data_IF_844071134053
#
_entry.id   IF_844071134053
#
_cell.length_a   1.000
_cell.length_b   1.000
_cell.length_c   1.000
_cell.angle_alpha   90.00
_cell.angle_beta   90.00
_cell.angle_gamma   90.00
#
_symmetry.space_group_name_H-M   'P 1'
#
loop_
_entity.id
_entity.type
_entity.pdbx_description
1 polymer ?
#
# COMPACT_ATOMS: atom_id res chain seq x y z
N UNK A 1 -15.51 -15.97 -17.80
CA UNK A 1 -14.65 -16.13 -16.61
C UNK A 1 -15.19 -15.91 -15.56
N UNK A 2 -14.38 -17.18 -13.77
CA UNK A 2 -14.56 -16.72 -12.84
C UNK A 2 -14.16 -15.16 -12.32
N UNK A 3 -15.32 -14.32 -11.70
CA UNK A 3 -14.36 -13.26 -10.68
C UNK A 3 -15.18 -12.46 -9.92
N UNK A 4 -14.55 -12.07 -8.76
CA UNK A 4 -15.32 -11.48 -7.52
C UNK A 4 -15.82 -10.05 -7.58
N UNK A 5 -17.80 -10.57 -7.38
CA UNK A 5 -18.10 -8.98 -7.61
C UNK A 5 -18.76 -8.48 -6.54
N UNK A 6 -18.33 -6.98 -6.18
CA UNK A 6 -19.29 -6.51 -5.50
C UNK A 6 -20.63 -6.72 -5.82
N UNK A 7 -22.06 -7.37 -5.97
CA UNK A 7 -22.88 -6.95 -6.98
C UNK A 7 -24.25 -6.09 -5.88
N UNK A 8 -23.77 -6.07 -4.83
CA UNK A 8 -24.64 -5.35 -4.00
C UNK A 8 -24.13 -4.36 -3.10
N UNK A 9 -24.59 -3.43 -2.60
CA UNK A 9 -24.44 -2.20 -1.91
C UNK A 9 -24.39 -2.78 -0.08
N UNK A 10 -24.48 -4.25 0.21
CA UNK A 10 -24.24 -4.49 1.71
C UNK A 10 -22.94 -5.06 1.80
N UNK A 11 -22.98 -6.05 2.67
CA UNK A 11 -21.80 -7.12 3.32
C UNK A 11 -21.41 -8.03 2.51
N UNK A 12 -19.96 -8.29 2.18
CA UNK A 12 -19.77 -9.52 1.61
C UNK A 12 -19.58 -8.99 0.14
N UNK A 13 -19.08 -10.26 -0.79
CA UNK A 13 -18.67 -10.45 -2.12
C UNK A 13 -18.98 -11.81 -2.85
N UNK A 14 -18.94 -11.90 -4.34
CA UNK A 14 -19.72 -13.07 -4.70
C UNK A 14 -18.84 -13.53 -6.16
N UNK A 15 -18.83 -14.37 -5.81
CA UNK A 15 -18.12 -15.09 -6.92
C UNK A 15 -18.91 -15.98 -8.30
N UNK A 16 -18.89 -15.00 -9.30
CA UNK A 16 -19.75 -15.28 -10.54
C UNK A 16 -18.73 -15.15 -12.08
N UNK A 17 -19.87 -16.31 -12.76
CA UNK A 17 -19.28 -16.25 -13.81
C UNK A 17 -19.49 -14.72 -14.91
N UNK A 18 -18.92 -14.35 -15.20
CA UNK A 18 -18.77 -13.28 -15.92
C UNK A 18 -18.10 -12.69 -17.12
N UNK A 19 -18.53 -12.17 -18.29
CA UNK A 19 -18.23 -12.32 -19.89
C UNK A 19 -16.37 -12.19 -19.44
N UNK A 20 -15.28 -12.57 -20.79
CA UNK A 20 -14.46 -11.88 -20.62
C UNK A 20 -14.61 -10.66 -21.25
N UNK A 21 -13.48 -9.58 -20.25
CA UNK A 21 -13.25 -8.42 -20.44
C UNK A 21 -13.01 -8.24 -21.91
N UNK A 22 -13.09 -6.65 -22.86
CA UNK A 22 -13.00 -6.58 -24.40
C UNK A 22 -11.88 -5.90 -23.95
N UNK A 23 -10.97 -6.02 -24.67
CA UNK A 23 -9.99 -5.40 -25.25
C UNK A 23 -9.99 -4.11 -25.79
N UNK A 24 -9.57 -2.84 -25.59
CA UNK A 24 -9.55 -1.96 -26.11
C UNK A 24 -8.50 -1.40 -26.68
N UNK A 25 -8.24 -0.25 -27.57
CA UNK A 25 -7.50 -0.23 -28.57
C UNK A 25 -6.30 -0.10 -28.14
N UNK A 26 -5.90 0.78 -26.98
CA UNK A 26 -4.60 1.00 -25.84
C UNK A 26 -4.70 -0.27 -24.81
N UNK A 27 -5.32 -1.08 -24.51
CA UNK A 27 -5.85 -2.02 -23.28
C UNK A 27 -4.71 -3.41 -23.83
N UNK A 28 -4.33 -4.36 -22.70
CA UNK A 28 -3.62 -5.15 -22.32
C UNK A 28 -4.75 -5.95 -21.33
N UNK A 29 -4.60 -7.19 -22.19
CA UNK A 29 -5.51 -8.42 -21.22
C UNK A 29 -4.63 -9.12 -20.77
N UNK A 30 -4.57 -9.34 -19.51
CA UNK A 30 -3.58 -9.82 -18.58
C UNK A 30 -4.52 -11.34 -18.14
N UNK A 31 -4.02 -12.47 -17.98
CA UNK A 31 -4.21 -13.49 -17.11
C UNK A 31 -3.54 -13.33 -15.89
N UNK A 32 -4.71 -13.36 -14.91
CA UNK A 32 -3.97 -12.93 -13.10
C UNK A 32 -3.59 -14.11 -12.83
N UNK A 33 -2.01 -14.68 -12.40
CA UNK A 33 -1.81 -15.41 -11.57
C UNK A 33 -1.73 -15.58 -10.36
N UNK A 34 -1.77 -14.16 -9.71
CA UNK A 34 -2.00 -13.88 -7.79
C UNK A 34 -2.54 -12.35 -7.62
N UNK A 35 -3.56 -12.26 -6.95
CA UNK A 35 -4.03 -11.14 -6.16
C UNK A 35 -3.67 -11.19 -5.41
N UNK A 36 -4.14 -9.69 -4.12
CA UNK A 36 -3.60 -9.22 -2.77
C UNK A 36 -4.58 -8.71 -2.58
N UNK A 37 -5.41 -9.04 -1.38
CA UNK A 37 -6.98 -8.06 -0.79
C UNK A 37 -5.47 -6.99 0.14
N UNK A 38 -6.54 -6.21 -0.31
CA UNK A 38 -6.43 -4.84 0.39
C UNK A 38 -6.99 -4.50 1.77
N UNK A 39 -6.79 -3.44 2.72
CA UNK A 39 -7.09 -2.88 3.52
C UNK A 39 -8.81 -2.03 2.66
N UNK A 40 -8.69 -1.60 1.43
CA UNK A 40 -9.74 -0.65 1.00
C UNK A 40 -10.52 -2.30 0.16
N UNK A 41 -10.24 -3.00 0.03
CA UNK A 41 -11.60 -4.27 -0.43
C UNK A 41 -11.44 -4.69 0.70
N UNK A 42 -11.15 -4.59 2.16
CA UNK A 42 -12.12 -4.78 3.13
C UNK A 42 -13.26 -3.84 3.46
N UNK A 43 -12.85 -2.66 3.45
CA UNK A 43 -13.96 -1.62 3.18
C UNK A 43 -15.14 -1.91 2.19
N UNK A 44 -14.79 -2.35 1.39
CA UNK A 44 -16.27 -2.74 0.09
C UNK A 44 -16.58 -4.11 0.62
N UNK A 45 -15.83 -4.94 1.26
CA UNK A 45 -16.39 -5.99 1.60
C UNK A 45 -17.74 -5.40 2.67
N UNK A 46 -17.16 -4.89 3.69
CA UNK A 46 -18.11 -4.36 4.87
C UNK A 46 -19.18 -3.64 4.29
N UNK A 47 -18.81 -2.90 3.29
CA UNK A 47 -19.83 -1.86 2.68
C UNK A 47 -19.97 -0.58 4.02
N UNK A 48 -19.04 -0.20 4.32
CA UNK A 48 -18.46 0.93 5.51
C UNK A 48 -18.88 2.14 4.10
N UNK A 49 -19.19 3.17 5.64
CA UNK A 49 -19.75 4.47 5.37
C UNK A 49 -18.73 4.83 4.27
N UNK A 50 -17.26 4.94 3.93
CA UNK A 50 -16.79 5.07 2.76
C UNK A 50 -16.61 4.44 1.40
N UNK A 51 -17.31 3.39 1.76
CA UNK A 51 -17.55 2.52 0.30
C UNK A 51 -19.06 3.25 -0.02
N UNK A 52 -19.57 3.19 0.83
CA UNK A 52 -21.07 3.79 0.35
C UNK A 52 -20.82 5.42 -0.21
N UNK A 53 -20.00 6.22 -0.14
CA UNK A 53 -19.84 7.21 -0.87
C UNK A 53 -18.80 7.32 -1.83
N UNK A 54 -18.39 6.34 -2.42
CA UNK A 54 -17.34 6.57 -3.31
C UNK A 54 -17.32 4.95 -4.15
N UNK A 55 -17.99 4.20 -3.72
CA UNK A 55 -18.30 2.85 -4.87
C UNK A 55 -19.37 2.60 -5.13
N UNK A 56 -19.91 2.17 -6.38
CA UNK A 56 -20.76 2.07 -7.21
C UNK A 56 -21.20 0.73 -7.72
N UNK A 57 -21.87 -0.35 -6.72
CA UNK A 57 -22.22 -1.82 -7.29
C UNK A 57 -22.73 -1.71 -8.76
N UNK A 58 -22.67 -2.66 -9.80
CA UNK A 58 -21.92 -3.76 -9.55
C UNK A 58 -20.36 -3.53 -10.01
N UNK A 59 -19.33 -4.28 -9.62
CA UNK A 59 -18.50 -4.16 -10.47
C UNK A 59 -17.55 -5.32 -9.90
N UNK A 60 -15.99 -5.33 -10.35
CA UNK A 60 -15.39 -6.48 -10.37
C UNK A 60 -14.32 -6.06 -9.46
N UNK A 61 -13.98 -6.27 -8.12
CA UNK A 61 -13.20 -5.70 -6.79
C UNK A 61 -11.87 -6.44 -7.05
N UNK A 62 -10.66 -5.75 -6.68
CA UNK A 62 -9.33 -5.96 -6.63
C UNK A 62 -8.22 -5.13 -7.55
N UNK A 63 -7.06 -4.97 -6.78
CA UNK A 63 -6.64 -3.77 -7.79
C UNK A 63 -4.75 -3.82 -7.37
N UNK A 64 -4.45 -5.34 -7.00
CA UNK A 64 -3.12 -5.89 -6.64
C UNK A 64 -3.07 -7.37 -6.87
N UNK A 65 -1.74 -7.25 -8.15
CA UNK A 65 -2.17 -8.47 -8.68
C UNK A 65 -0.76 -8.59 -9.22
N UNK A 66 -0.53 -9.94 -10.27
CA UNK A 66 0.62 -10.26 -10.85
C UNK A 66 -0.08 -11.00 -12.14
N UNK A 67 0.24 -10.94 -12.96
CA UNK A 67 -0.08 -11.60 -14.46
C UNK A 67 0.66 -11.75 -15.59
N UNK A 68 0.09 -12.49 -16.82
CA UNK A 68 0.47 -12.73 -17.61
C UNK A 68 0.06 -12.22 -19.06
N UNK A 69 0.53 -11.15 -19.70
CA UNK A 69 -0.05 -10.12 -20.87
C UNK A 69 -0.63 -11.52 -22.17
N UNK A 70 -2.19 -11.43 -22.42
CA UNK A 70 -2.38 -12.82 -23.37
C UNK A 70 -3.08 -12.41 -24.82
N UNK A 71 -2.97 -11.23 -24.88
CA UNK A 71 -3.86 -10.18 -25.73
C UNK A 71 -3.66 -8.99 -25.46
N UNK A 72 -3.26 -7.86 -26.43
CA UNK A 72 -2.73 -6.24 -26.54
C UNK A 72 -3.93 -6.38 -27.55
N UNK A 73 -4.31 -4.84 -27.42
CA UNK A 73 -5.26 -4.06 -28.77
C UNK A 73 -4.09 -3.33 -29.49
N UNK A 74 -4.63 -2.68 -30.49
CA UNK A 74 -3.70 -2.52 -32.16
C UNK A 74 -3.37 -1.25 -31.53
N UNK A 75 -3.64 -0.82 -30.74
CA UNK A 75 -3.04 0.69 -30.41
C UNK A 75 -1.36 0.38 -29.52
N UNK A 76 -1.36 -0.71 -28.62
CA UNK A 76 0.01 -0.78 -27.78
C UNK A 76 0.91 -1.28 -28.86
N UNK A 77 1.96 -0.64 -28.02
CA UNK A 77 3.95 -1.26 -28.54
C UNK A 77 4.30 -1.22 -27.55
N UNK A 78 4.36 -0.83 -26.59
CA UNK A 78 6.02 -1.13 -25.20
C UNK A 78 5.62 -2.89 -24.84
N UNK A 79 4.51 -3.65 -24.77
CA UNK A 79 3.45 -4.66 -24.57
C UNK A 79 3.75 -5.45 -25.51
N UNK A 80 4.09 -6.65 -25.07
CA UNK A 80 4.15 -8.02 -26.01
C UNK A 80 3.46 -9.25 -24.87
N UNK A 81 2.66 -9.94 -25.90
CA UNK A 81 2.22 -11.13 -25.06
C UNK A 81 3.11 -12.13 -24.53
N UNK A 82 2.77 -12.94 -23.78
CA UNK A 82 3.74 -13.92 -23.01
C UNK A 82 4.31 -12.83 -22.02
N UNK A 83 4.44 -11.27 -21.45
CA UNK A 83 5.21 -10.46 -20.63
C UNK A 83 4.43 -10.74 -19.50
N UNK A 84 5.28 -11.27 -18.62
CA UNK A 84 4.93 -11.31 -17.01
C UNK A 84 4.59 -9.58 -16.35
N UNK A 85 3.80 -9.32 -16.08
CA UNK A 85 3.22 -7.82 -15.79
C UNK A 85 2.35 -7.39 -14.29
N UNK A 86 2.69 -6.53 -13.74
CA UNK A 86 1.67 -5.61 -12.94
C UNK A 86 0.83 -4.70 -13.55
N UNK A 87 0.40 -3.76 -12.43
CA UNK A 87 -0.06 -2.47 -13.06
C UNK A 87 -0.16 -1.57 -12.06
N UNK A 88 -0.07 -0.32 -12.41
CA UNK A 88 -0.46 0.91 -11.97
C UNK A 88 -2.18 1.17 -11.47
N UNK A 89 -2.69 1.02 -10.66
CA UNK A 89 -4.42 0.76 -10.24
C UNK A 89 -4.69 2.10 -10.30
N UNK A 90 -4.07 3.20 -10.75
CA UNK A 90 -4.45 4.38 -11.17
C UNK A 90 -4.34 5.04 -12.21
N UNK A 91 -5.58 4.88 -13.30
CA UNK A 91 -5.48 5.22 -14.60
C UNK A 91 -5.68 6.84 -14.38
N UNK A 92 -5.08 7.84 -15.14
CA UNK A 92 -4.48 9.04 -14.62
C UNK A 92 -5.42 9.61 -16.21
N UNK A 93 -6.05 10.94 -16.01
CA UNK A 93 -6.10 11.86 -17.38
C UNK A 93 -5.14 12.03 -18.18
N UNK A 94 -4.35 12.19 -17.91
CA UNK A 94 -3.05 12.94 -18.34
C UNK A 94 -2.59 14.55 -18.80
N UNK A 95 -3.94 15.26 -18.83
CA UNK A 95 -3.89 16.31 -19.82
C UNK A 95 -4.47 16.99 -18.09
N UNK A 96 -4.42 17.17 -17.07
CA UNK A 96 -5.26 18.36 -15.58
C UNK A 96 -3.69 18.44 -15.15
N UNK A 97 -3.67 19.83 -14.62
CA UNK A 97 -2.92 20.57 -13.75
C UNK A 97 -2.00 19.90 -13.71
N UNK A 98 -2.11 18.78 -12.19
CA UNK A 98 -1.53 18.00 -11.56
C UNK A 98 -0.45 17.21 -12.73
N UNK A 99 -1.35 16.08 -13.75
CA UNK A 99 -0.46 15.39 -14.48
C UNK A 99 0.23 16.48 -15.29
N UNK A 100 0.18 17.34 -15.87
CA UNK A 100 0.81 17.99 -16.66
C UNK A 100 2.47 18.54 -15.73
N UNK A 101 2.68 18.02 -14.16
CA UNK A 101 3.48 18.72 -13.82
C UNK A 101 4.03 17.40 -13.04
N UNK A 102 3.84 15.96 -13.41
CA UNK A 102 4.54 15.24 -13.37
C UNK A 102 3.81 14.06 -11.95
N UNK A 103 2.75 15.20 -11.34
CA UNK A 103 2.15 14.50 -10.25
C UNK A 103 0.62 13.69 -10.57
N UNK A 104 0.92 12.84 -11.19
CA UNK A 104 -0.32 11.33 -11.73
C UNK A 104 -0.95 11.33 -10.86
N UNK A 105 -0.26 11.03 -9.20
CA UNK A 105 -0.52 10.51 -7.88
C UNK A 105 -1.95 11.12 -7.69
N UNK A 106 -2.23 12.34 -7.71
CA UNK A 106 -2.81 13.79 -7.60
C UNK A 106 -3.78 14.26 -8.34
N UNK A 107 -4.07 13.20 -9.64
CA UNK A 107 -4.60 13.71 -10.82
C UNK A 107 -6.39 13.43 -10.42
N UNK A 108 -6.82 14.99 -10.64
CA UNK A 108 -8.29 15.50 -10.50
C UNK A 108 -9.21 14.52 -11.39
N UNK A 109 -8.99 13.44 -11.93
CA UNK A 109 -9.85 12.82 -12.94
C UNK A 109 -9.40 11.50 -12.66
N UNK A 110 -9.05 10.63 -11.53
CA UNK A 110 -8.53 9.60 -11.30
C UNK A 110 -9.48 8.65 -11.62
N UNK A 111 -9.27 7.24 -12.47
CA UNK A 111 -9.71 6.31 -12.13
C UNK A 111 -9.15 4.80 -11.26
N UNK A 112 -9.93 4.38 -10.81
CA UNK A 112 -9.22 3.17 -9.45
C UNK A 112 -9.46 1.92 -10.03
N UNK A 113 -8.95 1.29 -10.43
CA UNK A 113 -8.92 -0.42 -11.10
C UNK A 113 -9.67 -0.79 -9.77
N UNK A 114 -10.71 -1.58 -9.77
CA UNK A 114 -11.50 -2.51 -8.62
C UNK A 114 -12.12 -2.30 -7.86
N UNK A 115 -11.95 -0.32 -7.64
CA UNK A 115 -12.34 0.16 -6.48
C UNK A 115 -13.72 1.63 -7.20
N UNK A 116 -13.46 1.83 -8.48
CA UNK A 116 -14.14 2.97 -8.72
C UNK A 116 -14.03 3.16 -10.60
N UNK A 117 -14.85 3.19 -11.55
CA UNK A 117 -14.71 3.14 -12.98
C UNK A 117 -14.07 2.44 -13.48
N UNK A 118 -13.04 1.38 -13.30
CA UNK A 118 -13.16 -0.45 -14.12
C UNK A 118 -12.63 -1.14 -13.13
N UNK A 119 -13.56 -2.14 -13.57
CA UNK A 119 -13.19 -3.25 -13.27
C UNK A 119 -11.58 -4.18 -12.86
N UNK A 120 -11.53 -4.80 -11.82
CA UNK A 120 -10.19 -5.10 -11.19
C UNK A 120 -10.16 -6.77 -11.64
N UNK A 121 -8.98 -7.24 -10.63
CA UNK A 121 -8.09 -8.16 -10.92
C UNK A 121 -8.61 -8.98 -10.08
N UNK A 122 -9.35 -8.99 -8.78
CA UNK A 122 -10.40 -10.43 -8.44
C UNK A 122 -10.94 -11.12 -9.43
N UNK A 123 -10.76 -11.47 -10.53
CA UNK A 123 -11.14 -12.38 -12.16
C UNK A 123 -9.82 -13.01 -12.72
N UNK A 124 -10.05 -13.98 -12.98
CA UNK A 124 -8.91 -14.90 -13.79
C UNK A 124 -8.11 -14.01 -14.92
N UNK A 125 -9.06 -12.87 -15.64
CA UNK A 125 -8.40 -11.85 -16.66
C UNK A 125 -8.91 -10.23 -15.95
N UNK A 126 -8.21 -9.62 -16.45
CA UNK A 126 -8.29 -8.36 -16.41
C UNK A 126 -7.57 -7.17 -17.96
N UNK A 127 -8.45 -6.35 -17.98
CA UNK A 127 -7.90 -5.20 -18.63
C UNK A 127 -7.14 -4.16 -18.39
N UNK A 128 -5.96 -4.02 -18.54
CA UNK A 128 -5.35 -2.65 -18.09
C UNK A 128 -4.95 -1.61 -19.28
N UNK A 129 -4.71 -0.14 -19.33
CA UNK A 129 -4.55 0.24 -20.75
C UNK A 129 -2.60 -0.03 -20.40
N UNK A 130 -1.69 -0.15 -21.47
CA UNK A 130 -0.85 0.08 -21.54
C UNK A 130 -0.33 0.93 -21.01
N UNK A 131 -0.43 2.29 -20.68
CA UNK A 131 0.29 3.46 -19.46
C UNK A 131 0.32 2.94 -18.44
N UNK A 132 -0.31 2.20 -18.06
CA UNK A 132 -0.69 1.28 -16.39
C UNK A 132 0.37 0.19 -16.44
N UNK A 133 0.35 -0.62 -17.09
CA UNK A 133 1.23 -1.85 -17.21
C UNK A 133 2.90 -1.85 -16.57
N UNK A 134 2.97 -2.32 -15.78
CA UNK A 134 4.59 -2.49 -15.43
C UNK A 134 5.28 -3.79 -15.66
N UNK A 135 6.23 -3.68 -16.58
CA UNK A 135 6.89 -4.88 -16.64
C UNK A 135 7.54 -5.58 -15.77
N UNK A 136 7.79 -6.88 -14.91
CA UNK A 136 8.59 -7.30 -14.10
C UNK A 136 10.17 -7.94 -14.25
N UNK A 137 10.70 -7.74 -13.76
CA UNK A 137 11.88 -8.31 -13.80
C UNK A 137 11.80 -9.70 -13.62
N UNK A 138 12.45 -10.52 -14.23
CA UNK A 138 12.27 -12.19 -14.00
C UNK A 138 13.02 -12.37 -12.24
N UNK A 139 13.34 -11.48 -11.82
CA UNK A 139 14.06 -12.18 -10.62
C UNK A 139 13.32 -11.69 -9.71
N UNK A 140 12.24 -10.95 -9.51
CA UNK A 140 11.84 -10.71 -8.46
C UNK A 140 10.25 -11.55 -8.14
N UNK A 141 10.15 -12.23 -7.26
CA UNK A 141 8.88 -13.13 -7.71
C UNK A 141 7.56 -12.67 -7.11
N UNK A 142 6.32 -13.52 -7.90
CA UNK A 142 5.11 -13.30 -7.89
C UNK A 142 4.41 -12.78 -6.77
N UNK A 143 5.22 -13.00 -5.56
CA UNK A 143 4.59 -13.12 -4.56
C UNK A 143 4.82 -11.38 -3.84
N UNK A 144 5.69 -11.18 -4.44
CA UNK A 144 6.51 -9.40 -4.09
C UNK A 144 5.71 -8.43 -5.23
N UNK A 145 5.92 -9.36 -6.32
CA UNK A 145 5.27 -8.71 -7.64
C UNK A 145 3.45 -8.00 -7.29
N UNK A 146 2.74 -9.13 -7.08
CA UNK A 146 1.22 -8.97 -6.36
C UNK A 146 0.84 -7.68 -5.25
N UNK A 147 2.08 -7.22 -4.56
CA UNK A 147 2.15 -6.68 -3.66
C UNK A 147 2.51 -5.44 -3.91
N UNK A 148 3.15 -5.13 -4.90
CA UNK A 148 3.51 -3.26 -5.37
C UNK A 148 2.80 -2.63 -5.01
N UNK A 149 1.30 -2.62 -5.54
CA UNK A 149 0.66 -1.44 -4.81
C UNK A 149 0.54 -0.99 -3.49
N UNK A 150 0.73 -1.66 -2.73
CA UNK A 150 1.17 -1.22 -0.95
C UNK A 150 2.50 -1.15 -0.87
N UNK A 151 3.56 -1.74 -1.63
CA UNK A 151 4.37 -1.26 -1.15
C UNK A 151 5.31 -0.24 -1.43
N UNK A 152 4.60 0.40 -2.64
CA UNK A 152 4.64 2.02 -3.54
C UNK A 152 3.97 2.69 -2.75
N UNK A 153 2.96 2.77 -1.57
CA UNK A 153 2.61 3.69 -1.06
C UNK A 153 3.42 3.38 0.14
N UNK A 154 4.28 2.38 0.93
CA UNK A 154 4.96 2.29 1.78
C UNK A 154 6.67 3.23 1.47
N UNK A 155 6.82 2.89 -0.23
CA UNK A 155 8.04 3.72 -0.69
C UNK A 155 7.91 4.95 -0.66
N UNK A 156 6.81 5.59 -1.12
CA UNK A 156 6.39 7.01 -0.97
C UNK A 156 7.33 7.85 0.31
N UNK A 157 6.05 7.27 1.65
CA UNK A 157 5.53 8.01 2.62
C UNK A 157 7.40 7.03 3.19
N UNK A 158 7.98 6.49 2.99
CA UNK A 158 9.50 6.31 3.67
C UNK A 158 10.25 6.97 3.08
N UNK A 159 10.38 7.37 1.92
CA UNK A 159 11.43 8.03 1.43
C UNK A 159 10.86 9.60 0.76
N UNK A 160 10.07 10.39 1.28
CA UNK A 160 9.42 11.30 1.31
C UNK A 160 10.75 12.62 1.89
N UNK A 161 11.79 11.65 2.77
CA UNK A 161 12.92 12.72 3.42
C UNK A 161 13.85 11.86 3.18
N UNK A 162 14.98 12.28 3.58
CA UNK A 162 16.19 11.51 3.49
C UNK A 162 16.39 10.45 4.89
N UNK A 163 17.19 9.31 4.76
CA UNK A 163 16.67 8.35 5.62
C UNK A 163 18.14 7.86 6.06
N UNK A 164 19.16 8.48 5.27
CA UNK A 164 20.82 7.89 5.73
C UNK A 164 20.77 8.37 7.26
N UNK A 165 21.57 7.59 7.96
CA UNK A 165 22.03 8.03 9.37
C UNK A 165 20.79 8.50 10.51
N UNK A 166 19.46 8.83 10.06
CA UNK A 166 18.62 9.33 10.68
C UNK A 166 18.60 8.20 12.13
N UNK A 167 17.48 8.77 13.23
CA UNK A 167 16.71 8.04 13.79
C UNK A 167 14.93 8.19 13.27
N UNK A 168 14.42 6.87 12.97
CA UNK A 168 13.19 6.79 12.61
C UNK A 168 12.00 6.72 13.57
N UNK A 169 10.99 7.41 13.53
CA UNK A 169 9.96 6.60 14.27
C UNK A 169 8.65 6.35 13.14
N UNK A 170 8.20 4.97 13.30
CA UNK A 170 7.27 4.74 12.79
C UNK A 170 5.90 4.29 13.43
N UNK A 171 4.64 5.39 13.39
CA UNK A 171 3.27 4.73 14.34
C UNK A 171 2.69 4.04 13.36
N UNK A 172 1.91 2.82 14.02
CA UNK A 172 1.23 2.24 13.19
C UNK A 172 2.11 0.92 12.25
N UNK A 173 1.96 -0.39 12.72
CA UNK A 173 2.87 -1.47 12.55
C UNK A 173 2.12 -2.22 11.06
N UNK A 174 1.08 -1.71 11.24
CA UNK A 174 0.08 -2.25 9.81
C UNK A 174 0.97 -2.69 8.51
N UNK A 175 0.25 -2.73 7.49
CA UNK A 175 1.07 -3.95 6.10
C UNK A 175 1.98 -2.47 5.49
N UNK A 176 1.31 -1.49 5.26
CA UNK A 176 2.38 -0.19 4.69
C UNK A 176 3.55 0.06 6.13
N UNK A 177 3.16 0.39 7.46
CA UNK A 177 4.28 0.70 8.27
C UNK A 177 5.29 -0.60 8.56
N UNK A 178 4.85 -1.76 8.25
CA UNK A 178 5.69 -2.64 8.41
C UNK A 178 6.94 -2.81 7.08
N UNK A 179 6.50 -2.27 6.00
CA UNK A 179 7.12 -2.47 4.86
C UNK A 179 8.43 -1.11 4.93
N UNK A 180 7.29 -0.06 5.71
CA UNK A 180 8.48 0.80 5.41
C UNK A 180 9.41 0.83 6.65
N UNK A 181 9.10 0.22 7.41
CA UNK A 181 10.35 -0.11 8.01
C UNK A 181 11.45 -0.96 7.80
N UNK A 182 11.14 -2.29 6.67
CA UNK A 182 12.12 -2.67 5.87
C UNK A 182 12.70 -1.98 4.96
N UNK A 183 11.85 -0.65 4.34
CA UNK A 183 12.47 0.45 3.32
C UNK A 183 13.77 1.19 4.34
N UNK A 184 12.76 1.82 5.57
CA UNK A 184 14.19 2.58 6.00
C UNK A 184 15.44 2.22 6.34
N UNK A 185 15.21 0.74 6.90
CA UNK A 185 16.23 0.16 7.33
C UNK A 185 17.55 -0.34 5.77
N UNK A 186 16.82 -0.49 4.78
CA UNK A 186 17.59 -0.63 3.54
C UNK A 186 18.12 0.51 3.22
N UNK A 187 17.21 2.10 3.24
CA UNK A 187 17.81 2.76 2.58
C UNK A 187 18.96 3.92 3.94
N UNK A 188 19.13 2.48 5.23
CA UNK A 188 20.39 3.62 5.89
C UNK A 188 20.01 3.84 6.72
N UNK A 189 18.64 4.29 7.38
CA UNK A 189 18.46 4.70 8.50
C UNK A 189 19.57 3.99 10.19
N UNK A 190 19.45 4.91 10.87
CA UNK A 190 20.66 4.40 12.15
C UNK A 190 19.88 3.36 13.19
N UNK A 191 18.52 3.95 13.58
CA UNK A 191 17.54 3.16 14.13
C UNK A 191 15.85 3.32 13.49
N UNK A 192 14.93 2.06 13.47
CA UNK A 192 13.46 2.18 12.93
C UNK A 192 13.00 2.13 14.43
N UNK A 193 12.49 3.03 15.13
CA UNK A 193 11.49 2.44 15.90
C UNK A 193 9.82 2.28 15.39
N UNK A 194 9.46 1.46 15.72
CA UNK A 194 7.63 0.88 15.11
C UNK A 194 7.13 0.63 16.17
N UNK A 195 6.04 1.43 16.51
CA UNK A 195 4.78 1.60 17.82
C UNK A 195 3.45 0.91 16.88
N UNK A 196 2.92 0.37 17.81
CA UNK A 196 1.54 -0.78 17.31
C UNK A 196 1.11 -1.00 19.07
N UNK A 197 -0.30 -1.40 18.86
CA UNK A 197 -0.83 -1.67 20.01
C UNK A 197 -1.47 -3.59 19.64
N UNK A 198 -0.71 -4.38 18.81
CA UNK A 198 -1.10 -5.70 18.14
C UNK A 198 0.78 -6.40 18.28
N UNK A 199 0.62 -7.36 18.99
CA UNK A 199 1.95 -7.86 18.48
C UNK A 199 1.96 -8.43 17.90
N UNK A 200 1.23 -9.20 17.07
CA UNK A 200 1.77 -9.79 15.76
C UNK A 200 2.12 -8.84 14.38
N UNK A 201 1.23 -7.87 14.25
CA UNK A 201 2.12 -6.75 13.54
C UNK A 201 3.37 -6.04 13.48
N UNK A 202 4.05 -5.78 15.69
CA UNK A 202 5.17 -5.93 16.10
C UNK A 202 5.91 -6.94 15.70
N UNK A 203 5.83 -8.38 15.45
CA UNK A 203 6.51 -9.50 15.54
C UNK A 203 7.16 -9.02 13.58
N UNK A 204 6.07 -9.08 12.92
CA UNK A 204 6.42 -8.91 11.19
C UNK A 204 7.19 -7.45 11.64
N UNK A 205 6.96 -6.38 12.23
CA UNK A 205 8.07 -5.14 12.18
C UNK A 205 9.61 -5.58 12.56
N UNK A 206 9.88 -6.62 13.25
CA UNK A 206 10.88 -6.57 13.78
C UNK A 206 11.56 -7.79 12.70
N UNK A 207 11.04 -8.12 11.91
CA UNK A 207 11.31 -9.21 10.95
C UNK A 207 11.63 -8.43 9.87
N UNK A 208 10.77 -7.60 9.41
CA UNK A 208 11.15 -6.82 8.87
C UNK A 208 12.46 -5.46 8.93
N UNK A 209 12.99 -5.59 9.89
CA UNK A 209 14.39 -4.39 10.35
C UNK A 209 14.01 -3.37 10.92
N UNK A 210 12.69 -3.43 11.81
CA UNK A 210 12.66 -2.54 13.11
C UNK A 210 13.61 -2.80 13.98
N UNK A 211 14.54 -1.58 14.49
CA UNK A 211 15.45 -1.84 15.29
C UNK A 211 15.01 -1.83 16.93
N UNK A 212 13.49 -1.55 17.13
CA UNK A 212 12.73 -1.81 18.54
C UNK A 212 11.26 -1.68 18.16
N UNK A 213 10.70 -2.43 18.74
CA UNK A 213 8.92 -2.31 18.95
C UNK A 213 8.79 -1.86 20.04
N UNK A 214 7.84 -0.74 20.02
CA UNK A 214 6.93 -0.57 21.39
C UNK A 214 5.61 -0.97 21.41
N UNK A 215 5.15 -1.62 22.19
CA UNK A 215 3.51 -1.97 22.39
C UNK A 215 2.77 -1.34 22.95
N UNK A 216 2.05 -0.09 22.48
CA UNK A 216 1.45 0.56 23.57
C UNK A 216 0.35 -0.32 24.39
N UNK A 217 -0.35 -1.04 24.14
CA UNK A 217 -1.26 -2.08 25.21
C UNK A 217 -0.68 -2.64 26.15
N UNK A 218 1.27 -3.26 26.18
CA UNK A 218 1.67 -3.43 27.10
C UNK A 218 2.04 -2.44 28.20
N UNK A 219 1.74 -0.90 27.44
CA UNK A 219 2.27 0.31 28.41
C UNK A 219 3.68 0.54 28.41
N UNK A 220 4.37 -0.42 27.03
CA UNK A 220 5.85 0.47 26.33
C UNK A 220 5.32 1.70 25.96
N UNK A 221 6.28 2.80 25.95
CA UNK A 221 6.21 3.99 25.37
C UNK A 221 7.57 4.19 24.87
N UNK A 222 7.32 5.50 23.57
CA UNK A 222 8.27 5.43 23.01
C UNK A 222 9.84 6.29 23.68
N UNK A 223 9.30 7.02 25.04
CA UNK A 223 10.20 7.13 25.89
C UNK A 223 11.60 6.21 26.19
N UNK A 224 10.89 5.31 26.33
CA UNK A 224 11.38 4.15 26.98
C UNK A 224 12.16 2.94 25.66
N UNK A 225 11.51 3.60 24.37
CA UNK A 225 13.15 3.09 23.42
C UNK A 225 13.84 4.48 23.19
N UNK A 226 13.60 5.75 23.68
CA UNK A 226 14.81 6.62 22.90
C UNK A 226 15.47 6.37 23.90
N UNK A 227 15.58 5.80 25.55
CA UNK A 227 16.23 5.60 26.67
C UNK A 227 17.19 4.49 26.20
N UNK A 228 16.77 2.94 25.49
CA UNK A 228 17.03 2.22 24.98
C UNK A 228 18.21 2.09 24.48
N UNK A 229 18.05 3.29 23.32
CA UNK A 229 18.70 3.88 22.02
C UNK A 229 19.93 4.72 22.70
N UNK A 230 19.48 5.33 23.37
CA UNK A 230 20.49 6.62 23.53
C UNK A 230 20.29 7.79 22.87
N UNK A 231 19.13 8.17 22.64
CA UNK A 231 18.78 8.96 21.67
C UNK A 231 17.54 10.15 22.55
N UNK A 232 17.63 11.42 21.63
CA UNK A 232 16.77 12.23 22.49
C UNK A 232 15.48 13.17 22.05
N UNK A 233 15.62 12.25 20.43
CA UNK A 233 14.35 12.63 19.42
C UNK A 233 14.43 12.05 18.29
N UNK A 234 13.56 11.44 17.46
CA UNK A 234 13.62 11.15 16.32
C UNK A 234 13.69 12.36 15.00
N UNK A 235 14.44 12.20 13.60
CA UNK A 235 14.67 13.06 12.73
C UNK A 235 13.56 12.55 11.71
N UNK A 236 12.84 11.97 11.83
CA UNK A 236 11.90 11.61 10.81
C UNK A 236 10.87 10.37 11.25
N UNK A 237 9.35 11.24 11.09
CA UNK A 237 8.20 10.25 11.74
C UNK A 237 7.53 10.21 10.53
N UNK A 238 7.10 9.06 10.36
CA UNK A 238 6.08 8.50 9.23
C UNK A 238 5.01 8.03 9.92
N UNK A 239 4.12 8.86 10.04
CA UNK A 239 2.69 8.30 10.52
C UNK A 239 1.98 7.26 9.63
N UNK A 240 1.45 6.59 10.36
CA UNK A 240 0.66 5.30 8.99
C UNK A 240 -0.08 4.80 10.13
N UNK A 241 -0.48 4.93 11.36
CA UNK A 241 -1.75 4.59 12.07
C UNK A 241 -3.20 5.40 12.04
N UNK A 242 -2.91 6.36 11.41
CA UNK A 242 -4.45 7.16 11.88
C UNK A 242 -4.91 7.34 13.03
N UNK A 243 -4.22 7.33 14.43
CA UNK A 243 -4.51 7.44 15.73
C UNK A 243 -3.66 8.72 16.10
N UNK A 244 -5.15 9.53 16.59
CA UNK A 244 -4.75 10.98 17.27
C UNK A 244 -3.70 10.90 18.35
N UNK A 245 -3.67 10.20 19.17
CA UNK A 245 -2.24 9.64 20.22
C UNK A 245 -1.43 9.49 19.63
N UNK A 246 -1.17 8.18 18.86
CA UNK A 246 -0.03 7.86 17.95
C UNK A 246 0.47 9.47 17.72
N UNK A 247 -0.21 10.17 16.51
CA UNK A 247 0.18 11.70 16.03
C UNK A 247 0.90 12.49 16.69
N UNK A 248 -0.10 12.42 17.91
CA UNK A 248 0.41 13.73 19.48
C UNK A 248 1.66 13.01 19.88
N UNK A 249 1.86 11.66 20.16
CA UNK A 249 3.01 11.64 20.58
C UNK A 249 4.09 11.37 20.21
N UNK A 250 3.98 11.21 18.75
CA UNK A 250 5.14 11.46 17.65
C UNK A 250 5.54 12.71 17.54
N UNK A 251 4.61 13.61 17.43
CA UNK A 251 5.00 15.15 17.25
C UNK A 251 5.48 15.37 18.82
N UNK A 252 5.68 15.07 20.06
CA UNK A 252 6.35 15.51 21.33
C UNK A 252 7.71 14.78 21.09
N UNK A 253 7.95 13.52 20.50
CA UNK A 253 8.96 12.99 19.94
C UNK A 253 10.16 13.27 19.36
N UNK A 254 10.12 14.30 18.34
CA UNK A 254 10.68 14.82 17.41
C UNK A 254 11.75 15.57 17.92
N UNK A 255 12.82 15.31 17.02
CA UNK A 255 14.00 16.34 17.23
C UNK A 255 13.73 18.08 16.38
N UNK A 256 13.68 19.00 16.82
CA UNK A 256 13.64 20.67 16.59
C UNK A 256 14.44 20.38 15.14
N UNK A 257 13.33 20.59 14.30
CA UNK A 257 13.63 20.70 12.38
C UNK A 257 13.17 19.50 12.22
N UNK A 258 12.76 18.69 12.69
CA UNK A 258 12.44 16.61 12.08
C UNK A 258 11.30 17.51 11.12
N UNK A 259 11.36 16.53 10.39
CA UNK A 259 10.13 16.10 9.41
C UNK A 259 9.58 14.51 9.74
N UNK A 260 7.91 15.21 9.10
CA UNK A 260 6.92 14.19 9.53
C UNK A 260 6.24 13.75 7.92
N UNK A 261 6.18 12.77 7.98
CA UNK A 261 5.43 12.19 6.92
C UNK A 261 4.02 11.37 6.92
N UNK A 262 3.34 12.09 6.49
CA UNK A 262 1.62 11.81 7.02
C UNK A 262 0.44 11.11 6.28
N UNK A 263 0.41 9.88 6.23
CA UNK A 263 0.05 8.55 5.26
C UNK A 263 -1.52 8.47 6.19
N UNK A 264 -1.41 8.10 7.56
CA UNK A 264 -2.54 7.85 8.30
C UNK A 264 -3.73 8.43 8.37
N UNK A 265 -4.69 8.54 7.97
CA UNK A 265 -5.88 9.27 7.67
C UNK A 265 -6.52 9.78 9.54
N UNK A 266 -6.09 10.99 9.97
CA UNK A 266 -6.67 11.22 11.03
C UNK A 266 -8.09 11.44 10.36
N UNK A 267 -9.17 11.33 12.00
CA UNK A 267 -10.55 11.82 11.90
C UNK A 267 -9.97 13.28 11.89
N UNK A 268 -11.18 13.85 11.13
CA UNK A 268 -11.24 15.10 11.12
C UNK A 268 -11.69 16.68 11.92
N UNK A 269 -11.66 15.75 12.92
CA UNK A 269 -12.07 16.58 14.56
C UNK A 269 -10.82 16.28 15.31
N UNK A 270 -9.60 16.26 14.64
CA UNK A 270 -8.06 15.19 15.63
C UNK A 270 -7.63 17.00 16.11
N UNK A 271 -7.24 16.73 18.02
CA UNK A 271 -6.68 18.22 17.97
C UNK A 271 -5.29 17.85 18.14
N UNK A 272 -4.80 18.74 17.30
CA UNK A 272 -2.74 18.52 17.46
C UNK A 272 -2.30 20.01 17.93
N UNK A 273 -1.24 19.60 18.49
CA UNK A 273 -1.04 20.69 19.57
C UNK A 273 -0.02 21.36 18.51
N UNK A 274 -0.32 22.39 17.69
CA UNK A 274 0.30 23.20 16.81
C UNK A 274 1.61 24.33 17.77
N UNK A 275 1.29 24.20 18.72
CA UNK A 275 2.80 24.77 19.47
C UNK A 275 4.14 24.47 19.54
N UNK A 276 4.11 22.89 19.47
CA UNK A 276 5.31 21.99 19.38
C UNK A 276 5.66 21.61 17.85
N UNK A 277 4.73 21.76 17.15
CA UNK A 277 4.85 22.24 16.10
C UNK A 277 5.89 23.22 15.31
N UNK A 278 5.52 24.10 15.58
CA UNK A 278 5.84 25.84 15.16
C UNK A 278 7.17 25.50 16.31
N UNK A 279 7.26 25.41 17.53
CA UNK A 279 8.15 25.75 18.19
C UNK A 279 9.15 24.61 18.36
N UNK A 280 9.24 23.06 17.83
CA UNK A 280 10.37 22.68 17.17
C UNK A 280 10.47 22.52 15.63
N UNK A 281 9.58 23.73 14.81
CA UNK A 281 9.96 24.02 13.50
C UNK A 281 10.02 22.31 12.48
N UNK A 282 8.63 21.71 13.08
CA UNK A 282 8.23 20.69 12.38
C UNK A 282 8.28 20.60 10.86
N UNK A 283 8.54 19.96 10.15
CA UNK A 283 7.94 19.90 8.77
C UNK A 283 6.84 18.57 9.15
N UNK A 284 5.64 18.74 8.64
CA UNK A 284 4.63 17.88 8.10
C UNK A 284 4.39 18.25 6.79
N UNK A 285 4.19 16.78 6.26
CA UNK A 285 3.96 16.22 4.93
C UNK A 285 3.17 15.56 4.73
N UNK A 286 1.93 15.59 3.91
CA UNK A 286 1.04 14.62 3.62
C UNK A 286 1.34 13.58 2.33
N UNK A 287 1.05 13.05 2.37
CA UNK A 287 1.39 11.57 1.79
C UNK A 287 0.11 10.83 1.51
N UNK A 288 -0.32 11.16 -0.01
CA UNK A 288 -1.46 10.08 -0.95
C UNK A 288 -0.85 9.45 -2.14
N UNK A 289 -1.54 7.86 -2.25
CA UNK A 289 -0.76 6.91 -2.94
C UNK A 289 0.99 6.94 -3.08
N UNK A 290 1.38 6.76 -4.02
CA UNK A 290 2.74 6.39 -4.42
C UNK A 290 2.82 7.08 -6.05
N UNK A 291 4.05 7.95 -5.97
CA UNK A 291 4.34 8.50 -6.93
C UNK A 291 4.61 7.76 -8.03
N UNK A 292 3.69 7.89 -9.21
CA UNK A 292 4.24 7.16 -10.39
C UNK A 292 5.28 8.02 -11.19
N UNK A 293 6.29 7.55 -12.04
CA UNK A 293 6.63 6.14 -11.72
C UNK A 293 7.94 5.87 -11.04
N UNK A 294 8.46 7.24 -10.56
CA UNK A 294 9.26 6.99 -9.22
C UNK A 294 8.71 5.88 -8.22
N UNK A 295 7.84 6.32 -8.08
CA UNK A 295 8.21 4.77 -6.94
C UNK A 295 7.96 3.17 -7.33
N UNK A 296 7.79 3.37 -8.64
CA UNK A 296 7.95 1.78 -9.45
C UNK A 296 9.21 1.37 -9.60
N UNK A 297 10.19 2.47 -10.41
CA UNK A 297 11.67 2.24 -10.60
C UNK A 297 12.09 2.01 -8.48
N UNK A 298 12.05 2.81 -7.84
CA UNK A 298 12.81 2.19 -6.74
C UNK A 298 12.11 1.34 -6.16
N UNK A 299 11.34 0.85 -6.50
CA UNK A 299 10.78 -0.71 -5.23
C UNK A 299 11.20 -1.92 -6.42
N UNK A 300 11.38 -1.67 -7.67
CA UNK A 300 12.21 -2.47 -8.38
C UNK A 300 13.27 -2.41 -8.29
N UNK A 301 14.48 -1.57 -8.01
CA UNK A 301 15.50 -1.82 -7.34
C UNK A 301 15.82 -2.21 -6.31
N UNK A 302 14.83 -2.02 -5.27
CA UNK A 302 14.70 -2.31 -3.97
C UNK A 302 14.66 -3.63 -3.78
N UNK A 303 14.12 -4.22 -4.80
CA UNK A 303 13.67 -5.70 -4.41
C UNK A 303 14.98 -5.84 -5.00
N UNK A 304 15.70 -6.04 -6.01
CA UNK A 304 16.52 -6.47 -6.97
C UNK A 304 18.44 -6.62 -6.02
N UNK A 305 17.99 -4.99 -5.37
CA UNK A 305 18.92 -4.86 -3.99
C UNK A 305 19.00 -5.96 -2.80
N UNK A 306 17.93 -6.90 -2.76
CA UNK A 306 17.79 -7.66 -2.12
C UNK A 306 16.64 -7.32 -0.43
N UNK A 307 16.11 -6.34 -0.92
CA UNK A 307 15.04 -6.13 0.57
C UNK A 307 14.14 -7.12 0.07
N UNK A 308 13.73 -7.95 1.11
CA UNK A 308 12.83 -9.12 1.23
C UNK A 308 11.45 -8.70 1.73
N UNK A 309 10.45 -8.79 1.58
CA UNK A 309 9.03 -8.06 1.50
C UNK A 309 8.40 -9.81 1.97
N UNK A 310 9.11 -10.85 2.26
CA UNK A 310 8.92 -12.42 2.80
C UNK A 310 7.85 -12.34 4.01
N UNK A 311 8.19 -11.24 5.33
CA UNK A 311 7.74 -11.63 6.36
C UNK A 311 6.49 -10.84 6.67
N UNK A 312 6.21 -10.05 5.29
CA UNK A 312 4.62 -9.42 5.35
C UNK A 312 3.57 -10.05 4.64
N UNK A 313 3.86 -11.21 4.19
CA UNK A 313 3.03 -12.13 3.52
C UNK A 313 2.50 -13.40 4.55
N UNK A 314 1.67 -13.19 5.01
CA UNK A 314 1.31 -14.35 6.24
C UNK A 314 0.28 -15.67 5.56
N UNK A 315 -0.29 -15.14 4.70
CA UNK A 315 -1.61 -16.25 4.40
C UNK A 315 -1.04 -16.27 2.33
N UNK A 316 -2.12 -17.43 2.06
CA UNK A 316 -2.24 -17.54 1.02
C UNK A 316 -3.40 -18.27 0.55
N UNK A 317 -4.34 -18.47 -0.09
CA UNK A 317 -5.36 -18.76 -0.02
C UNK A 317 -5.52 -18.88 -1.73
N UNK A 318 -6.11 -20.34 -2.20
CA UNK A 318 -6.96 -20.83 -3.61
C UNK A 318 -8.00 -19.63 -4.13
N UNK A 319 -8.02 -18.92 -5.58
CA UNK A 319 -9.17 -17.66 -5.45
C UNK A 319 -10.43 -18.44 -4.98
N UNK A 320 -10.52 -19.62 -5.35
CA UNK A 320 -11.87 -20.07 -4.39
C UNK A 320 -12.14 -20.16 -3.23
N UNK A 321 -11.43 -20.21 -2.84
CA UNK A 321 -11.82 -20.32 -0.97
C UNK A 321 -11.32 -18.65 -0.70
N UNK A 322 -11.33 -17.89 -1.61
CA UNK A 322 -11.49 -16.12 -0.90
C UNK A 322 -12.13 -15.67 0.21
N UNK A 323 -13.36 -16.50 0.81
CA UNK A 323 -13.85 -15.99 1.64
C UNK A 323 -12.62 -16.61 2.85
N UNK A 324 -11.84 -17.30 3.04
CA UNK A 324 -11.38 -17.73 3.95
C UNK A 324 -10.62 -16.46 3.92
N UNK A 325 -9.72 -16.02 3.27
CA UNK A 325 -8.96 -15.01 3.17
C UNK A 325 -9.20 -13.68 3.66
N UNK A 326 -11.06 -13.01 3.11
CA UNK A 326 -11.31 -11.89 3.75
C UNK A 326 -11.64 -12.36 5.52
N UNK A 327 -12.12 -13.52 5.89
CA UNK A 327 -12.31 -13.87 7.51
C UNK A 327 -10.98 -13.53 7.64
N UNK A 328 -9.68 -13.91 7.28
CA UNK A 328 -8.29 -13.57 7.98
C UNK A 328 -8.17 -12.24 8.20
N UNK A 329 -8.73 -11.03 7.01
CA UNK A 329 -8.32 -10.01 6.92
C UNK A 329 -9.49 -9.29 8.13
N UNK A 330 -10.68 -9.81 8.10
CA UNK A 330 -11.61 -9.18 9.44
C UNK A 330 -11.32 -9.72 10.66
N UNK A 331 -10.29 -10.39 10.60
CA UNK A 331 -10.28 -11.30 12.29
C UNK A 331 -8.71 -9.80 12.39
N UNK A 332 -8.57 -9.22 12.12
CA UNK A 332 -7.31 -8.46 11.98
C UNK A 332 -6.26 -9.57 12.32
N UNK A 333 -5.56 -10.50 12.23
CA UNK A 333 -4.57 -11.75 12.54
C UNK A 333 -3.69 -12.13 11.41
N UNK A 334 -3.60 -11.04 10.33
CA UNK A 334 -2.92 -11.12 9.56
C UNK A 334 -1.85 -9.93 8.95
N UNK A 335 -0.71 -10.17 7.87
CA UNK A 335 -0.11 -8.88 7.24
C UNK A 335 -1.15 -9.34 5.57
N UNK A 336 -0.47 -9.27 4.80
CA UNK A 336 -0.53 -9.36 3.52
C UNK A 336 -0.97 -11.18 2.87
N UNK A 337 -2.41 -10.88 2.50
CA UNK A 337 -3.21 -12.24 2.23
C UNK A 337 -2.92 -12.22 0.56
N UNK A 338 -2.59 -13.24 0.25
CA UNK A 338 -2.70 -13.34 -1.00
C UNK A 338 -3.60 -14.64 -1.45
N UNK A 339 -4.12 -14.14 -2.64
CA UNK A 339 -5.15 -15.12 -3.58
C UNK A 339 -4.37 -15.43 -5.17
N UNK A 340 -4.25 -17.29 -5.26
CA UNK A 340 -3.80 -17.73 -6.08
C UNK A 340 -4.93 -17.88 -7.22
N UNK A 341 -4.39 -17.71 -8.23
CA UNK A 341 -4.97 -18.22 -9.76
C UNK A 341 -4.53 -19.59 -10.22
N UNK A 342 -5.63 -20.35 -10.37
CA UNK A 342 -5.15 -21.75 -11.27
C UNK A 342 -4.57 -21.19 -12.32
#
# INVERSE_FOLDING_TARGET
MKALIKRYPDYGIWMEDVPMPEVGVNDVLIKVKKAAICGTDLHMYKWDAWSQAHCKPPYTMGHEFVGEVVEIGPGVRNIKVGERVTAEGHIVCGHCRNCRRGMGHVCENTISVGIMGKDGCFAEYVTIPESNVVKLNPAIPDDFAAIMDPFGNATHTALAFPLLGEDVLITGAGLIGTMAAGICRYAGAKHVVVTDINEMRLDIAKKMGATLTVNGAKGETVEWAMQKLGIKGFDVGLEMSGAPAAFNDMIEHMYKGANIAQLGILPADTQVNWSDVIFNALTIKGITGRRMWETWYQMEQMLLGGLDLSPVITHRFKFDDFQKGFDVMVSGQCGKVLLEME
#
